data_IF_912971004038
#
_entry.id   IF_912971004038
#
_cell.length_a   1.000
_cell.length_b   1.000
_cell.length_c   1.000
_cell.angle_alpha   90.00
_cell.angle_beta   90.00
_cell.angle_gamma   90.00
#
_symmetry.space_group_name_H-M   'P 1'
#
loop_
_entity.id
_entity.type
_entity.pdbx_description
1 polymer ?
#
# COMPACT_ATOMS: atom_id res chain seq x y z
N UNK A 1 12.80 -10.44 -1.24
CA UNK A 1 12.55 -9.22 -0.73
C UNK A 1 11.52 -8.63 -0.98
N UNK A 2 10.54 -9.32 -1.77
CA UNK A 2 9.13 -8.51 -1.64
C UNK A 2 8.26 -8.12 -0.67
N UNK A 3 8.25 -8.74 0.08
CA UNK A 3 7.35 -8.37 1.17
C UNK A 3 8.23 -7.88 2.91
N UNK A 4 9.52 -7.77 2.39
CA UNK A 4 10.08 -7.59 3.66
C UNK A 4 9.47 -6.06 4.02
N UNK A 5 8.94 -5.13 3.13
CA UNK A 5 8.92 -3.48 4.37
C UNK A 5 7.43 -4.06 5.03
N UNK A 6 6.48 -5.15 5.12
CA UNK A 6 5.48 -5.62 5.96
C UNK A 6 5.93 -6.11 6.87
N UNK A 7 7.33 -6.40 7.30
CA UNK A 7 7.52 -7.50 8.19
C UNK A 7 8.54 -6.53 9.10
N UNK A 8 8.40 -4.90 8.60
CA UNK A 8 9.17 -4.54 9.35
C UNK A 8 9.43 -4.07 10.80
N UNK A 9 8.16 -3.48 11.02
CA UNK A 9 6.91 -3.37 12.24
C UNK A 9 7.33 -4.62 13.57
N UNK A 10 7.53 -5.70 12.77
CA UNK A 10 7.11 -7.02 13.62
C UNK A 10 8.88 -7.28 13.96
N UNK A 11 9.46 -7.04 12.99
CA UNK A 11 10.75 -7.76 13.18
C UNK A 11 12.64 -6.97 13.62
N UNK A 12 12.95 -5.82 12.57
CA UNK A 12 13.53 -5.30 12.82
C UNK A 12 13.53 -3.61 13.30
N UNK A 13 12.06 -3.44 13.30
CA UNK A 13 11.90 -1.70 13.79
C UNK A 13 10.73 -1.89 14.76
N UNK A 14 10.96 -2.72 15.33
CA UNK A 14 10.13 -3.13 16.52
C UNK A 14 9.97 -2.43 18.03
N UNK A 15 11.21 -1.50 18.17
CA UNK A 15 11.09 -0.55 19.03
C UNK A 15 10.36 1.47 18.44
N UNK A 16 9.77 1.09 17.25
CA UNK A 16 9.57 2.17 16.92
C UNK A 16 7.94 2.46 16.33
N UNK A 17 7.14 3.33 16.70
CA UNK A 17 5.32 2.93 16.65
C UNK A 17 5.10 3.92 15.82
N UNK A 18 5.90 4.42 14.82
CA UNK A 18 5.18 4.66 13.34
C UNK A 18 6.71 4.67 12.47
N UNK A 19 6.12 4.08 11.40
CA UNK A 19 7.05 3.88 10.17
C UNK A 19 6.66 4.52 8.88
N UNK A 20 7.60 5.37 8.28
CA UNK A 20 7.70 5.98 6.86
C UNK A 20 8.79 5.24 5.74
N UNK A 21 7.91 4.42 5.25
CA UNK A 21 8.50 3.60 3.74
C UNK A 21 7.99 4.43 2.81
N UNK A 22 9.12 4.78 1.76
CA UNK A 22 9.34 4.76 0.39
C UNK A 22 10.09 4.41 -0.66
N UNK A 23 9.84 3.92 -1.73
CA UNK A 23 10.49 3.06 -2.45
C UNK A 23 11.85 3.90 -3.26
N UNK A 24 13.12 2.70 -3.40
CA UNK A 24 14.36 3.37 -3.70
C UNK A 24 14.47 3.89 -4.60
N UNK A 25 12.85 4.17 -5.46
CA UNK A 25 12.99 4.81 -7.07
C UNK A 25 12.27 6.10 -6.82
N UNK A 26 12.06 6.28 -5.73
CA UNK A 26 11.59 7.62 -5.59
C UNK A 26 11.98 8.65 -5.51
N UNK A 27 11.85 9.58 -6.48
CA UNK A 27 12.38 11.13 -6.15
C UNK A 27 11.79 11.84 -5.16
N UNK A 28 12.31 12.40 -4.58
CA UNK A 28 11.67 13.43 -2.96
C UNK A 28 11.71 14.37 -3.53
N UNK A 29 11.10 15.40 -3.21
CA UNK A 29 10.99 16.98 -4.29
C UNK A 29 10.84 17.78 -3.26
N UNK A 30 10.69 17.28 -1.64
CA UNK A 30 10.54 18.28 -0.49
C UNK A 30 10.55 17.70 1.28
N UNK A 31 10.31 18.58 1.79
CA UNK A 31 10.45 17.35 3.05
C UNK A 31 9.37 16.45 3.19
N UNK A 32 9.83 15.40 4.14
CA UNK A 32 8.93 14.32 4.29
C UNK A 32 7.67 14.45 5.70
N UNK A 33 8.60 15.67 6.60
CA UNK A 33 8.38 15.97 7.91
C UNK A 33 6.20 15.99 7.96
N UNK A 34 5.85 16.86 7.06
CA UNK A 34 4.60 16.98 7.09
C UNK A 34 3.30 15.40 6.40
N UNK A 35 3.89 14.72 6.14
CA UNK A 35 3.48 13.42 5.91
C UNK A 35 3.73 12.42 6.94
N UNK A 36 5.13 12.11 7.46
CA UNK A 36 5.31 11.77 8.93
C UNK A 36 4.49 12.02 10.24
N UNK A 37 4.03 13.55 9.94
CA UNK A 37 3.39 13.98 11.10
C UNK A 37 1.54 13.74 10.92
N UNK A 38 1.01 12.87 10.15
CA UNK A 38 -0.24 12.70 9.31
C UNK A 38 -0.80 12.71 10.57
N UNK A 39 -1.98 12.80 10.57
CA UNK A 39 -3.05 12.60 11.40
C UNK A 39 -3.53 11.59 10.91
N UNK A 40 -3.62 10.24 10.84
CA UNK A 40 -4.12 8.83 10.06
C UNK A 40 -6.00 8.77 10.61
N UNK A 41 -6.51 9.18 12.05
CA UNK A 41 -7.45 9.58 11.90
C UNK A 41 -8.21 7.75 12.73
N UNK A 42 -6.98 7.01 13.64
CA UNK A 42 -7.49 5.61 13.88
C UNK A 42 -7.29 4.86 12.45
N UNK A 43 -6.46 5.18 11.27
CA UNK A 43 -6.68 4.03 10.60
C UNK A 43 -5.11 3.80 10.69
N UNK A 44 -4.45 2.26 10.26
CA UNK A 44 -3.43 1.55 10.73
C UNK A 44 -2.05 1.78 9.25
N UNK A 45 -2.61 2.38 8.38
CA UNK A 45 -1.60 2.62 7.05
C UNK A 45 -2.09 4.29 6.35
N UNK A 46 -1.06 5.23 5.89
CA UNK A 46 -1.70 5.85 4.87
C UNK A 46 -1.32 5.66 3.70
N UNK A 47 -1.83 5.64 2.46
CA UNK A 47 -0.97 5.46 0.86
C UNK A 47 -2.28 6.19 0.16
N UNK A 48 -1.26 6.52 -0.70
CA UNK A 48 -2.01 7.27 -2.26
C UNK A 48 -3.08 6.37 -2.82
N UNK A 49 -3.69 6.29 -3.87
CA UNK A 49 -4.92 5.80 -4.79
C UNK A 49 -3.42 5.50 -6.16
N UNK A 50 -3.67 4.18 -6.41
CA UNK A 50 -3.14 3.89 -7.93
C UNK A 50 -4.45 4.08 -8.85
N UNK A 51 -4.31 4.97 -9.47
CA UNK A 51 -5.21 5.48 -10.48
C UNK A 51 -4.75 4.73 -11.64
N UNK A 52 -3.79 4.21 -12.08
CA UNK A 52 -3.37 3.20 -13.43
C UNK A 52 -4.68 2.89 -13.57
N UNK A 53 -5.65 2.18 -12.53
CA UNK A 53 -6.62 1.22 -12.94
C UNK A 53 -7.47 2.45 -14.00
N UNK A 54 -7.45 3.71 -14.09
CA UNK A 54 -8.54 4.03 -14.30
C UNK A 54 -8.23 4.26 -16.11
N UNK A 55 -6.86 4.17 -15.98
CA UNK A 55 -6.10 4.88 -17.10
C UNK A 55 -5.71 3.83 -18.16
N UNK A 56 -5.84 2.67 -18.15
CA UNK A 56 -5.49 1.41 -18.95
C UNK A 56 -3.79 1.21 -18.48
N UNK A 57 -3.43 1.77 -17.90
CA UNK A 57 -1.79 1.99 -18.11
C UNK A 57 -1.02 1.02 -16.90
N UNK A 58 -1.85 0.27 -15.96
CA UNK A 58 -0.95 -0.60 -15.57
C UNK A 58 -1.59 -2.08 -16.35
N UNK A 59 -0.77 -2.13 -18.20
CA UNK A 59 -0.26 -2.92 -17.98
C UNK A 59 -1.23 -4.41 -18.74
N UNK A 60 -2.69 -3.97 -18.84
CA UNK A 60 -3.66 -5.15 -19.74
C UNK A 60 -5.12 -4.39 -19.03
N UNK A 61 -6.02 -4.96 -20.49
CA UNK A 61 -7.59 -4.66 -20.90
C UNK A 61 -7.86 -6.06 -19.70
N UNK A 62 -7.67 -6.25 -18.65
CA UNK A 62 -7.84 -6.94 -17.70
C UNK A 62 -9.54 -6.92 -16.89
N UNK A 63 -10.40 -7.81 -16.48
CA UNK A 63 -10.97 -7.91 -16.05
C UNK A 63 -10.99 -7.28 -14.07
N UNK A 64 -10.98 -5.98 -14.00
CA UNK A 64 -10.60 -6.19 -12.61
C UNK A 64 -11.43 -6.69 -11.40
N UNK A 65 -12.56 -7.39 -12.07
CA UNK A 65 -13.42 -7.32 -11.04
C UNK A 65 -13.03 -9.20 -10.97
N UNK A 66 -12.56 -9.77 -11.76
CA UNK A 66 -12.22 -11.27 -12.04
C UNK A 66 -10.84 -10.86 -11.10
N UNK A 67 -10.04 -9.98 -11.01
CA UNK A 67 -9.00 -9.98 -10.50
C UNK A 67 -9.32 -9.89 -8.97
N UNK A 68 -10.06 -9.01 -9.02
CA UNK A 68 -10.53 -8.55 -7.16
C UNK A 68 -10.76 -9.80 -6.44
N UNK A 69 -12.03 -10.36 -7.08
CA UNK A 69 -12.78 -11.66 -7.34
C UNK A 69 -11.55 -12.55 -6.51
N UNK A 70 -10.35 -13.41 -7.59
CA UNK A 70 -9.62 -13.91 -7.73
C UNK A 70 -8.31 -13.74 -6.05
N UNK A 71 -8.18 -13.21 -5.94
CA UNK A 71 -7.01 -12.26 -4.54
C UNK A 71 -8.05 -11.83 -3.32
N UNK A 72 -9.56 -11.64 -3.59
CA UNK A 72 -9.77 -11.30 -2.10
C UNK A 72 -10.20 -9.57 -2.35
N UNK A 73 -9.31 -9.08 -3.40
CA UNK A 73 -9.49 -7.89 -3.36
C UNK A 73 -11.05 -6.90 -2.55
N UNK A 74 -10.91 -5.49 -1.96
CA UNK A 74 -12.48 -5.44 -2.15
C UNK A 74 -13.41 -4.80 -3.22
N UNK A 75 -14.32 -5.33 -3.69
CA UNK A 75 -15.03 -5.37 -4.93
C UNK A 75 -15.43 -4.03 -5.41
N UNK A 76 -15.48 -2.80 -4.57
CA UNK A 76 -15.66 -1.74 -4.76
C UNK A 76 -14.85 -0.78 -3.73
N UNK A 77 -14.54 1.08 -3.95
CA UNK A 77 -13.36 1.83 -3.36
C UNK A 77 -12.28 1.67 -4.09
N UNK A 78 -11.24 2.56 -3.63
CA UNK A 78 -9.81 2.59 -3.80
C UNK A 78 -9.07 1.43 -3.74
N UNK A 79 -7.64 1.42 -4.32
CA UNK A 79 -7.35 0.38 -4.73
C UNK A 79 -5.50 1.56 -4.68
N UNK A 80 -4.73 0.84 -3.33
CA UNK A 80 -3.98 1.94 -3.02
C UNK A 80 -2.26 1.65 -3.46
N UNK A 81 -1.80 2.25 -3.86
CA UNK A 81 -0.47 2.02 -4.26
C UNK A 81 1.05 1.86 -2.87
N UNK A 82 1.23 1.36 -2.75
CA UNK A 82 2.81 0.83 -1.95
C UNK A 82 3.44 1.33 -1.66
N UNK A 83 3.67 2.15 -2.90
CA UNK A 83 5.48 2.82 -2.95
C UNK A 83 5.77 4.31 -1.69
N UNK A 84 4.89 4.48 -1.01
CA UNK A 84 4.98 5.38 -0.12
C UNK A 84 4.07 4.68 0.35
N UNK A 85 4.08 4.48 2.26
CA UNK A 85 3.48 3.86 3.37
C UNK A 85 3.51 4.12 4.28
N UNK A 86 2.83 5.45 5.11
CA UNK A 86 2.88 5.92 6.48
C UNK A 86 2.42 4.41 6.85
N UNK A 87 2.75 3.72 8.13
CA UNK A 87 2.43 2.84 8.90
C UNK A 87 2.08 3.44 10.17
N UNK A 88 1.06 3.18 11.14
CA UNK A 88 1.38 2.86 12.47
C UNK A 88 1.45 1.62 13.13
N UNK A 89 2.95 1.38 13.32
CA UNK A 89 3.59 0.27 13.65
C UNK A 89 2.89 -0.07 15.14
N UNK A 90 2.81 0.21 16.35
CA UNK A 90 1.77 0.31 17.09
C UNK A 90 0.80 -0.99 16.97
N UNK A 91 -0.26 -0.19 16.32
CA UNK A 91 -1.16 -0.77 15.94
C UNK A 91 -1.32 -1.91 15.31
N UNK A 92 -0.11 -2.14 13.90
CA UNK A 92 0.35 -3.32 13.30
C UNK A 92 0.16 -4.62 14.15
N UNK A 93 1.09 -3.92 14.85
CA UNK A 93 1.63 -5.23 16.09
C UNK A 93 0.74 -5.74 17.22
N UNK A 94 -0.25 -4.96 17.43
CA UNK A 94 -1.18 -4.88 18.16
C UNK A 94 -2.47 -5.81 17.60
N UNK A 95 -2.72 -5.81 16.65
CA UNK A 95 -3.24 -6.43 15.68
C UNK A 95 -2.97 -7.71 15.17
N UNK A 96 -1.51 -8.16 15.40
CA UNK A 96 -0.77 -9.03 15.06
C UNK A 96 -0.77 -9.06 13.48
N UNK A 97 -0.45 -7.90 12.93
CA UNK A 97 -0.90 -8.23 11.08
C UNK A 97 0.56 -8.54 10.88
N UNK A 98 1.96 -8.66 11.16
CA UNK A 98 2.33 -9.41 10.64
C UNK A 98 2.28 -10.91 10.01
N UNK A 99 1.35 -11.40 11.12
CA UNK A 99 1.67 -12.85 11.27
C UNK A 99 0.10 -13.35 9.85
N UNK A 100 -0.93 -12.73 9.75
CA UNK A 100 -1.38 -12.13 8.87
C UNK A 100 -1.48 -12.66 7.46
N UNK A 101 0.05 -11.73 7.26
CA UNK A 101 0.57 -11.21 6.57
C UNK A 101 1.27 -12.46 6.19
N UNK A 102 1.62 -13.35 6.25
CA UNK A 102 2.72 -14.50 6.35
C UNK A 102 1.94 -15.73 5.88
N UNK A 103 0.42 -15.20 6.95
CA UNK A 103 -0.88 -16.76 6.57
C UNK A 103 -1.07 -15.88 4.88
N UNK A 104 -1.65 -14.93 4.64
CA UNK A 104 -1.76 -14.41 3.06
C UNK A 104 -1.35 -14.73 2.15
N UNK A 105 0.55 -14.51 1.89
CA UNK A 105 1.04 -15.05 1.28
C UNK A 105 1.48 -16.53 0.77
N UNK A 106 1.25 -17.12 2.38
CA UNK A 106 1.23 -18.62 2.04
C UNK A 106 0.00 -19.17 1.10
N UNK A 107 -1.23 -18.91 1.40
CA UNK A 107 -2.16 -19.15 1.02
C UNK A 107 -2.55 -18.95 -0.74
N UNK A 108 -2.22 -17.25 -0.65
CA UNK A 108 -2.82 -16.71 -2.11
C UNK A 108 -1.43 -16.23 -2.59
N UNK A 109 0.14 -15.82 -2.35
CA UNK A 109 0.70 -15.74 -2.91
C UNK A 109 0.70 -15.66 -4.61
N UNK A 110 0.59 -16.70 -4.63
CA UNK A 110 0.49 -16.63 -6.23
C UNK A 110 -0.60 -16.24 -7.15
N UNK A 111 -1.37 -15.63 -6.66
CA UNK A 111 -2.42 -14.69 -7.00
C UNK A 111 -2.28 -13.88 -7.01
N UNK A 112 -1.82 -12.89 -5.71
CA UNK A 112 -1.17 -11.19 -5.67
C UNK A 112 -0.07 -11.23 -6.56
N UNK A 113 -0.56 -10.33 -8.02
CA UNK A 113 0.43 -10.29 -9.42
C UNK A 113 1.02 -8.44 -8.65
N UNK A 114 0.34 -7.77 -7.70
CA UNK A 114 1.22 -6.47 -7.21
C UNK A 114 1.92 -6.86 -5.74
N UNK A 115 1.88 -8.34 -5.62
CA UNK A 115 2.70 -8.62 -3.93
C UNK A 115 2.16 -7.83 -2.84
N UNK A 116 2.75 -7.10 -2.32
CA UNK A 116 2.85 -6.82 -0.99
C UNK A 116 1.73 -5.49 -0.89
N UNK A 117 1.89 -4.85 -2.01
CA UNK A 117 0.60 -3.89 -2.38
C UNK A 117 -0.54 -5.08 -2.28
N UNK A 118 -0.92 -5.72 -2.70
CA UNK A 118 -2.51 -7.08 -3.00
C UNK A 118 -2.90 -6.65 -1.46
N UNK A 119 -1.37 -7.31 -0.78
CA UNK A 119 -1.22 -7.93 0.76
C UNK A 119 -2.06 -6.49 1.29
N UNK A 120 -1.52 -5.01 1.55
CA UNK A 120 -1.97 -4.12 2.24
C UNK A 120 -3.66 -3.33 1.94
N UNK A 121 -4.02 -3.88 0.39
CA UNK A 121 -5.80 -3.20 -0.25
C UNK A 121 -6.45 -4.51 0.13
N UNK A 122 -6.02 -5.57 0.95
CA UNK A 122 -6.56 -6.62 1.09
C UNK A 122 -7.08 -6.74 2.87
N UNK A 123 -5.73 -6.47 3.45
CA UNK A 123 -5.90 -6.76 4.66
C UNK A 123 -6.30 -5.45 5.78
N UNK A 124 -6.13 -4.38 4.70
CA UNK A 124 -6.23 -2.77 5.45
C UNK A 124 -7.72 -2.35 4.92
N UNK A 125 -8.46 -3.21 3.73
CA UNK A 125 -9.77 -2.20 3.69
C UNK A 125 -10.27 -1.75 4.37
N UNK A 126 -10.97 -0.30 4.17
CA UNK A 126 -11.53 0.47 5.12
C UNK A 126 -10.76 1.27 6.02
N UNK A 127 -9.50 0.62 6.08
CA UNK A 127 -8.46 1.31 7.35
C UNK A 127 -7.27 1.75 6.60
N UNK A 128 -7.48 2.45 5.57
CA UNK A 128 -6.53 3.35 4.63
C UNK A 128 -6.73 4.70 4.63
N UNK A 129 -6.14 5.28 5.77
CA UNK A 129 -5.77 7.06 5.47
C UNK A 129 -5.79 7.23 3.88
N UNK A 130 -6.48 7.60 3.00
CA UNK A 130 -6.05 8.28 1.86
C UNK A 130 -5.25 9.86 1.83
N UNK A 131 -3.82 9.15 1.16
CA UNK A 131 -3.05 10.40 0.34
C UNK A 131 -3.34 11.31 -0.60
N UNK A 132 -3.10 12.31 -0.77
CA UNK A 132 -3.10 13.48 -1.99
C UNK A 132 -1.87 12.83 -2.84
N UNK A 133 -2.63 12.14 -3.69
CA UNK A 133 -1.36 11.78 -5.32
C UNK A 133 -0.10 12.37 -5.16
N UNK A 134 0.32 14.12 -4.55
CA UNK A 134 1.26 14.43 -4.37
C UNK A 134 2.58 13.60 -3.64
N UNK A 135 1.83 12.44 -2.98
CA UNK A 135 3.10 11.81 -2.59
C UNK A 135 3.24 10.68 -2.51
N UNK A 136 2.81 10.45 -3.67
CA UNK A 136 3.16 9.08 -4.54
C UNK A 136 2.16 9.58 -5.66
N UNK A 137 3.29 10.06 -6.84
CA UNK A 137 3.03 10.45 -8.05
C UNK A 137 3.83 9.58 -9.31
N UNK A 138 2.94 8.78 -9.79
CA UNK A 138 3.36 7.35 -10.70
C UNK A 138 3.71 8.50 -12.05
N UNK A 139 5.14 7.89 -13.07
CA UNK A 139 5.77 8.40 -13.62
C UNK A 139 4.68 8.53 -15.20
N UNK A 140 3.57 7.74 -14.70
CA UNK A 140 2.59 6.86 -16.13
C UNK A 140 1.28 7.85 -16.11
N UNK A 141 1.19 8.98 -15.19
CA UNK A 141 0.75 9.94 -14.95
C UNK A 141 1.00 11.28 -15.84
N UNK A 142 1.96 11.63 -15.91
CA UNK A 142 2.83 13.10 -16.37
C UNK A 142 2.45 12.63 -18.19
N UNK A 143 2.00 12.40 -18.99
CA UNK A 143 1.48 11.73 -20.66
C UNK A 143 -0.13 11.79 -20.69
N UNK A 144 -1.05 12.02 -19.01
CA UNK A 144 -2.03 12.51 -19.60
C UNK A 144 -2.61 13.58 -19.64
N UNK A 145 -3.09 14.20 -20.58
CA UNK A 145 -3.80 15.77 -21.17
C UNK A 145 -3.01 16.34 -21.72
N UNK A 146 -1.83 15.80 -22.37
CA UNK A 146 -1.09 16.05 -23.85
C UNK A 146 -1.22 15.88 -24.91
#
# INVERSE_FOLDING_TARGET
FTYVKLLAADNWLRDYDRLLYVDSDTRIAGTLTPLFRLDMRGAIAAMAEDCGRYLGAAGGRENWDEYRAATGLPMHGAYFNAGTLLLDAARWREKGLGSAVKAMVRARGPMLRFMDQDVLNVMLAGRIAELSPRWNFMTHYMGLGA
#
